data_IF_969496163864
#
_entry.id   IF_969496163864
#
_cell.length_a   1.000
_cell.length_b   1.000
_cell.length_c   1.000
_cell.angle_alpha   90.00
_cell.angle_beta   90.00
_cell.angle_gamma   90.00
#
_symmetry.space_group_name_H-M   'P 1'
#
loop_
_entity.id
_entity.type
_entity.pdbx_description
1 polymer ?
#
# COMPACT_ATOMS: atom_id res chain seq x y z
N UNK A 1 16.07 -2.18 -22.14
CA UNK A 1 15.78 -2.60 -20.70
C UNK A 1 14.79 -2.23 -19.74
N UNK A 2 14.07 -3.00 -19.16
CA UNK A 2 13.25 -2.84 -18.39
C UNK A 2 13.51 -1.87 -17.13
N UNK A 3 12.59 -1.35 -17.27
CA UNK A 3 12.66 0.22 -16.01
C UNK A 3 12.78 -0.20 -14.60
N UNK A 4 12.48 0.40 -13.77
CA UNK A 4 12.17 -0.15 -12.30
C UNK A 4 10.73 0.23 -12.06
N UNK A 5 10.24 -0.81 -11.17
CA UNK A 5 8.53 -0.45 -10.64
C UNK A 5 8.52 0.84 -9.89
N UNK A 6 7.67 1.30 -10.72
CA UNK A 6 7.67 2.94 -9.71
C UNK A 6 6.19 2.99 -8.59
N UNK A 7 6.54 3.37 -7.22
CA UNK A 7 6.00 3.28 -6.28
C UNK A 7 4.99 5.12 -6.16
N UNK A 8 3.88 5.04 -6.17
CA UNK A 8 3.47 6.20 -6.04
C UNK A 8 3.11 6.38 -4.86
N UNK A 9 3.64 7.12 -3.65
CA UNK A 9 3.42 7.02 -2.38
C UNK A 9 3.21 8.30 -1.33
N UNK A 10 2.44 8.46 -0.69
CA UNK A 10 2.36 9.75 0.02
C UNK A 10 3.10 9.29 1.84
N UNK A 11 3.97 9.84 2.36
CA UNK A 11 4.78 9.85 3.44
C UNK A 11 4.35 9.19 4.72
N UNK A 12 2.72 10.01 4.93
CA UNK A 12 2.13 9.87 6.19
C UNK A 12 0.76 8.80 5.46
N UNK A 13 0.55 8.32 4.58
CA UNK A 13 -0.62 7.39 4.23
C UNK A 13 -0.30 6.04 4.80
N UNK A 14 -1.24 5.49 5.70
CA UNK A 14 -0.81 3.94 6.14
C UNK A 14 -1.12 3.03 5.28
N UNK A 15 -2.12 3.22 4.30
CA UNK A 15 -1.86 2.30 3.01
C UNK A 15 -0.55 2.10 2.25
N UNK A 16 0.09 3.17 1.81
CA UNK A 16 1.11 3.30 1.08
C UNK A 16 2.54 3.28 2.56
N UNK A 17 2.06 3.37 3.21
CA UNK A 17 3.25 2.71 4.38
C UNK A 17 3.10 1.18 4.43
N UNK A 18 2.30 0.69 4.06
CA UNK A 18 1.54 -0.81 4.19
C UNK A 18 2.56 -1.51 3.56
N UNK A 19 2.21 -0.57 1.70
CA UNK A 19 3.25 -0.91 0.54
C UNK A 19 4.49 -0.92 0.82
N UNK A 20 5.00 -0.04 1.16
CA UNK A 20 5.97 0.19 1.38
C UNK A 20 7.18 -0.80 2.07
N UNK A 21 6.41 -1.16 3.40
CA UNK A 21 6.88 -2.38 4.13
C UNK A 21 6.83 -3.44 3.60
N UNK A 22 5.83 -4.09 2.89
CA UNK A 22 5.68 -4.93 2.08
C UNK A 22 7.08 -4.98 0.72
N UNK A 23 7.56 -4.05 0.09
CA UNK A 23 8.29 -3.71 -0.73
C UNK A 23 9.31 -4.34 -0.08
N UNK A 24 9.63 -3.74 1.02
CA UNK A 24 10.60 -3.73 1.75
C UNK A 24 10.93 -4.92 2.31
N UNK A 25 10.30 -5.64 3.22
CA UNK A 25 10.62 -7.14 3.33
C UNK A 25 10.85 -7.76 2.11
N UNK A 26 10.14 -7.50 0.89
CA UNK A 26 10.08 -8.91 -0.41
C UNK A 26 12.35 -8.40 -0.73
N UNK A 27 12.89 -7.27 -0.28
CA UNK A 27 13.92 -6.71 -0.27
C UNK A 27 14.22 -5.68 -1.61
N UNK A 28 12.99 -5.21 -1.85
CA UNK A 28 13.03 -3.78 -2.92
C UNK A 28 13.79 -2.82 -2.22
N UNK A 29 14.55 -1.92 -2.82
CA UNK A 29 15.38 -1.03 -2.49
C UNK A 29 15.00 0.52 -3.20
N UNK A 30 14.51 1.62 -2.55
CA UNK A 30 14.92 2.76 -3.24
C UNK A 30 15.80 3.20 -4.03
N UNK A 31 15.61 3.82 -5.01
CA UNK A 31 16.47 4.31 -6.09
C UNK A 31 17.52 2.77 -6.72
N UNK A 32 17.64 1.51 -6.39
CA UNK A 32 18.35 0.42 -7.10
C UNK A 32 17.15 -0.57 -7.56
N UNK A 33 16.28 -0.77 -7.06
CA UNK A 33 15.00 -1.85 -7.17
C UNK A 33 13.55 -1.36 -7.19
N UNK A 34 13.06 -0.46 -6.90
CA UNK A 34 12.12 0.32 -7.15
C UNK A 34 12.22 1.63 -7.03
N UNK A 35 11.62 2.90 -7.75
CA UNK A 35 11.70 3.82 -7.69
C UNK A 35 10.72 4.76 -6.84
N UNK A 36 10.91 4.97 -6.09
CA UNK A 36 9.80 6.22 -4.77
C UNK A 36 9.48 7.27 -5.31
N UNK A 37 8.34 7.58 -5.33
CA UNK A 37 7.68 9.04 -6.09
C UNK A 37 6.62 9.63 -4.84
N UNK A 38 7.13 10.40 -4.23
CA UNK A 38 6.29 11.36 -3.10
C UNK A 38 5.15 12.26 -4.09
N UNK A 39 4.32 11.98 -3.68
CA UNK A 39 2.59 12.55 -4.35
C UNK A 39 2.55 13.78 -3.26
N UNK A 40 2.60 14.91 -3.68
CA UNK A 40 2.02 15.74 -3.23
C UNK A 40 0.32 16.09 -3.33
N UNK A 41 -0.70 15.70 -2.57
CA UNK A 41 -1.59 15.20 -2.55
C UNK A 41 -2.95 16.60 -2.88
N UNK A 42 -1.63 17.54 -2.76
CA UNK A 42 -2.31 18.74 -3.09
C UNK A 42 -2.34 19.27 -4.81
N UNK A 43 -1.56 18.50 -5.34
CA UNK A 43 -0.70 18.59 -6.74
C UNK A 43 -0.54 17.30 -7.32
N UNK A 44 -1.51 16.38 -7.54
CA UNK A 44 -1.04 15.09 -7.93
C UNK A 44 -0.78 15.52 -9.78
N UNK A 45 0.31 14.09 -9.66
CA UNK A 45 1.27 14.12 -10.61
C UNK A 45 0.11 13.73 -11.96
N UNK A 46 0.52 14.41 -13.25
CA UNK A 46 -0.71 14.24 -14.27
C UNK A 46 -0.29 12.57 -14.50
N UNK A 47 0.65 11.93 -14.48
CA UNK A 47 1.29 10.72 -14.90
C UNK A 47 0.82 9.69 -13.86
N UNK A 48 0.05 9.89 -12.22
CA UNK A 48 -0.30 9.32 -11.34
C UNK A 48 -2.10 9.27 -11.54
N UNK A 49 -2.45 10.02 -12.63
CA UNK A 49 -3.74 10.36 -12.82
C UNK A 49 -3.95 9.23 -14.21
N UNK A 50 -3.16 9.49 -14.83
CA UNK A 50 -3.09 8.64 -16.36
C UNK A 50 -3.31 7.09 -16.05
N UNK A 51 -2.32 6.87 -15.19
CA UNK A 51 -1.88 5.47 -14.57
C UNK A 51 -3.52 4.94 -13.74
N UNK A 52 -3.71 5.36 -13.02
CA UNK A 52 -4.69 5.15 -12.12
C UNK A 52 -6.00 6.92 -11.45
N UNK A 53 -6.70 7.06 -12.27
CA UNK A 53 -7.82 8.04 -12.60
C UNK A 53 -8.67 8.33 -11.12
N UNK A 54 -8.55 7.13 -10.02
CA UNK A 54 -9.27 8.11 -9.02
C UNK A 54 -7.93 9.05 -7.93
N UNK A 55 -7.16 8.96 -8.41
CA UNK A 55 -5.86 9.74 -8.02
C UNK A 55 -5.29 9.15 -6.25
N UNK A 56 -5.83 8.20 -6.09
CA UNK A 56 -5.17 7.99 -4.68
C UNK A 56 -4.00 7.07 -4.43
N UNK A 57 -3.12 6.74 -3.52
CA UNK A 57 -1.92 7.03 -3.23
C UNK A 57 -2.45 5.13 -2.25
N UNK A 58 -1.51 4.46 -2.19
CA UNK A 58 -0.52 4.48 -3.17
C UNK A 58 -0.41 3.34 -4.42
N UNK A 59 0.34 3.18 -5.44
CA UNK A 59 0.21 2.87 -7.09
C UNK A 59 1.32 2.12 -7.20
N UNK A 60 1.46 0.78 -8.04
CA UNK A 60 3.25 0.49 -8.37
C UNK A 60 2.34 0.55 -9.76
N UNK A 61 3.13 0.86 -10.49
CA UNK A 61 3.58 0.66 -12.03
C UNK A 61 4.50 0.10 -11.92
N UNK A 62 4.27 -1.31 -13.00
CA UNK A 62 5.27 -1.98 -13.36
C UNK A 62 5.88 -2.10 -14.78
N UNK A 63 7.06 -2.37 -14.58
CA UNK A 63 7.79 -1.90 -16.04
C UNK A 63 6.84 -2.17 -17.22
N UNK A 64 6.24 -3.40 -16.92
CA UNK A 64 5.36 -4.39 -18.42
C UNK A 64 4.23 -3.62 -18.64
N UNK A 65 3.72 -2.22 -17.89
CA UNK A 65 2.69 -1.59 -18.05
C UNK A 65 1.72 -2.15 -17.15
N UNK A 66 1.49 -3.12 -16.23
CA UNK A 66 0.78 -3.36 -15.44
C UNK A 66 0.49 -2.42 -14.24
N UNK A 67 -0.49 -2.40 -13.29
CA UNK A 67 -0.42 -0.88 -12.59
C UNK A 67 -1.65 -1.66 -11.17
N UNK A 68 -1.08 -1.49 -10.11
CA UNK A 68 -1.42 -2.20 -9.06
C UNK A 68 -1.72 -1.06 -8.36
N UNK A 69 -3.17 -1.03 -7.81
CA UNK A 69 -3.83 0.26 -7.21
C UNK A 69 -3.96 0.08 -5.74
N UNK A 70 -3.98 -0.72 -5.08
CA UNK A 70 -4.35 -1.51 -3.70
C UNK A 70 -3.06 -1.62 -3.12
N UNK A 71 -3.06 -1.34 -1.53
CA UNK A 71 -2.15 -1.53 -1.00
C UNK A 71 -1.69 -3.16 -0.49
N UNK A 72 -2.83 -3.61 -0.71
CA UNK A 72 -2.90 -4.91 -0.20
C UNK A 72 -2.62 -5.47 -1.65
N UNK A 73 -2.77 -5.46 -2.83
CA UNK A 73 -2.43 -6.22 -4.40
C UNK A 73 -0.98 -5.93 -4.36
N UNK A 74 -0.25 -4.31 -3.85
CA UNK A 74 1.25 -4.40 -4.06
C UNK A 74 1.57 -5.09 -3.06
N UNK A 75 1.25 -5.54 -1.84
CA UNK A 75 2.41 -5.91 -0.78
C UNK A 75 1.99 -7.79 -1.23
N UNK A 76 0.89 -8.42 -1.88
CA UNK A 76 1.40 -9.53 -2.26
C UNK A 76 1.80 -9.56 -3.74
N UNK A 77 1.89 -9.13 -4.25
CA UNK A 77 2.54 -9.28 -5.45
C UNK A 77 4.12 -8.84 -5.07
N UNK A 78 4.66 -7.93 -4.37
CA UNK A 78 6.25 -8.08 -3.63
C UNK A 78 6.65 -9.04 -3.18
N UNK A 79 5.36 -10.09 -2.12
CA UNK A 79 6.08 -11.26 -1.90
C UNK A 79 6.27 -12.43 -2.19
N UNK A 80 5.29 -12.29 -3.74
CA UNK A 80 5.26 -12.97 -4.66
C UNK A 80 6.62 -13.38 -5.59
N UNK A 81 7.20 -12.36 -5.01
CA UNK A 81 8.58 -11.94 -5.90
C UNK A 81 10.02 -12.73 -4.78
N UNK A 82 9.66 -12.34 -3.65
CA UNK A 82 10.93 -12.73 -2.84
C UNK A 82 10.29 -12.41 -1.11
N UNK A 83 9.68 -13.36 -0.21
CA UNK A 83 9.35 -13.62 0.98
C UNK A 83 10.02 -14.49 1.68
N UNK A 84 11.31 -13.31 2.22
CA UNK A 84 12.02 -14.07 3.00
C UNK A 84 11.70 -14.69 4.87
N UNK A 85 11.05 -13.32 4.92
CA UNK A 85 9.74 -13.41 6.45
C UNK A 85 8.81 -14.46 6.43
N UNK A 86 8.46 -14.92 4.98
CA UNK A 86 6.93 -15.51 5.34
C UNK A 86 5.44 -15.14 5.81
N UNK A 87 5.71 -14.16 5.36
CA UNK A 87 4.84 -13.12 5.71
C UNK A 87 3.55 -13.60 4.46
N UNK A 88 3.51 -13.67 3.78
CA UNK A 88 2.15 -14.80 2.92
C UNK A 88 2.05 -16.14 3.78
N UNK A 89 0.82 -16.06 3.94
CA UNK A 89 0.55 -17.67 4.72
C UNK A 89 0.58 -18.52 3.29
N UNK A 90 0.90 -19.65 4.09
CA UNK A 90 1.14 -20.94 3.03
C UNK A 90 -0.37 -21.57 2.96
N UNK A 91 -0.63 -22.22 1.42
CA UNK A 91 -2.00 -23.14 1.20
C UNK A 91 -2.37 -24.04 2.32
N UNK A 92 -1.19 -24.18 3.08
CA UNK A 92 -1.25 -25.23 4.34
C UNK A 92 -1.37 -24.62 5.49
N UNK A 93 -1.42 -23.11 5.40
CA UNK A 93 -1.58 -22.48 6.67
C UNK A 93 -3.01 -23.10 7.35
N UNK A 94 -2.85 -23.26 8.91
CA UNK A 94 -4.37 -23.34 9.60
C UNK A 94 -5.03 -23.01 9.31
N UNK A 95 -6.99 -23.25 9.42
CA UNK A 95 -7.90 -22.01 8.92
C UNK A 95 -8.26 -21.61 9.28
N UNK A 96 -7.99 -21.58 11.51
CA UNK A 96 -8.23 -20.48 12.29
C UNK A 96 -6.83 -19.17 12.22
N UNK A 97 -5.65 -19.55 11.40
CA UNK A 97 -4.89 -18.45 11.34
C UNK A 97 -5.08 -17.74 10.03
N UNK A 98 -5.63 -18.21 9.58
CA UNK A 98 -5.85 -17.44 7.85
C UNK A 98 -7.21 -16.32 8.34
N UNK A 99 -8.22 -17.27 9.17
CA UNK A 99 -9.55 -16.81 9.21
C UNK A 99 -8.77 -15.42 10.05
N UNK A 100 -8.41 -15.31 11.57
CA UNK A 100 -7.71 -14.59 12.52
C UNK A 100 -6.61 -13.48 11.37
N UNK A 101 -6.05 -13.68 10.20
CA UNK A 101 -5.83 -12.77 9.63
C UNK A 101 -6.15 -12.07 8.51
N UNK A 102 -7.36 -12.44 8.08
CA UNK A 102 -8.41 -11.97 7.45
C UNK A 102 -9.07 -10.84 8.50
N UNK A 103 -9.48 -11.66 9.92
CA UNK A 103 -10.19 -10.39 10.22
C UNK A 103 -9.29 -9.23 10.92
N UNK A 104 -8.13 -9.60 11.07
CA UNK A 104 -7.15 -8.01 11.44
C UNK A 104 -6.93 -7.17 10.39
N UNK A 105 -6.95 -7.41 8.90
CA UNK A 105 -6.57 -7.25 7.95
C UNK A 105 -8.18 -6.12 7.66
N UNK A 106 -9.43 -6.60 8.19
CA UNK A 106 -10.82 -6.12 8.11
C UNK A 106 -10.92 -4.67 8.75
N UNK A 107 -10.22 -5.37 10.45
CA UNK A 107 -10.11 -4.37 11.49
C UNK A 107 -9.19 -3.53 10.69
N UNK A 108 -8.35 -3.70 10.10
CA UNK A 108 -7.31 -2.36 9.85
C UNK A 108 -7.91 -1.23 9.14
N UNK A 109 -8.82 -2.02 7.95
CA UNK A 109 -8.88 -1.19 6.95
C UNK A 109 -10.30 -0.55 6.73
N UNK A 110 -10.91 -1.07 8.11
CA UNK A 110 -12.44 -0.66 8.54
C UNK A 110 -12.33 0.14 10.02
N UNK A 111 -12.68 -0.54 10.89
CA UNK A 111 -12.76 0.21 11.96
C UNK A 111 -11.35 1.31 12.41
N UNK A 112 -10.25 0.62 12.21
CA UNK A 112 -9.22 1.23 13.09
C UNK A 112 -8.95 2.64 12.02
N UNK A 113 -9.30 2.57 10.50
CA UNK A 113 -9.20 3.35 9.58
C UNK A 113 -9.85 4.55 9.58
N UNK A 114 -11.47 5.03 10.19
CA UNK A 114 -12.24 5.37 10.37
C UNK A 114 -11.88 5.44 11.49
N UNK A 115 -11.40 5.38 12.45
CA UNK A 115 -10.89 6.04 14.01
C UNK A 115 -10.01 7.00 13.56
N UNK A 116 -8.66 6.59 12.97
CA UNK A 116 -7.47 6.85 12.56
C UNK A 116 -8.27 8.64 11.77
N UNK A 117 -8.97 8.71 10.52
CA UNK A 117 -9.06 9.58 10.05
C UNK A 117 -9.77 10.84 10.84
N UNK A 118 -10.54 9.80 12.01
CA UNK A 118 -11.14 11.02 12.62
C UNK A 118 -10.04 11.52 13.53
N UNK A 119 -9.56 10.97 14.17
CA UNK A 119 -8.28 11.63 14.97
C UNK A 119 -7.40 12.24 14.02
N UNK A 120 -6.85 12.42 12.68
CA UNK A 120 -6.20 13.06 11.73
C UNK A 120 -6.79 14.79 11.71
N UNK A 121 -7.82 14.33 11.38
CA UNK A 121 -8.88 15.17 9.99
C UNK A 121 -10.36 15.38 11.00
N UNK A 122 -9.97 16.18 11.95
CA UNK A 122 -11.56 15.77 12.66
C UNK A 122 -12.20 17.08 12.29
N UNK A 123 -11.70 17.73 11.66
CA UNK A 123 -13.03 18.88 10.69
C UNK A 123 -13.83 18.46 9.53
N UNK A 124 -13.56 17.45 9.26
CA UNK A 124 -13.90 16.59 8.20
C UNK A 124 -14.95 15.88 8.73
N UNK A 125 -14.92 15.59 9.66
CA UNK A 125 -16.48 14.60 10.75
C UNK A 125 -17.04 15.23 11.74
N UNK A 126 -16.87 16.31 12.01
CA UNK A 126 -17.57 17.68 13.45
C UNK A 126 -16.81 16.95 13.87
N UNK A 127 -16.14 16.23 14.73
CA UNK A 127 -15.20 16.51 15.64
C UNK A 127 -14.40 17.25 16.26
N UNK A 128 -15.24 17.73 17.65
CA UNK A 128 -14.20 18.70 18.17
C UNK A 128 -13.49 18.42 19.31
N UNK A 129 -13.10 16.94 19.47
CA UNK A 129 -12.40 16.65 20.78
C UNK A 129 -12.03 14.95 19.94
N UNK A 130 -10.76 14.69 19.19
CA UNK A 130 -10.37 13.78 19.14
C UNK A 130 -10.44 13.01 19.90
#
# INVERSE_FOLDING_TARGET
MAGLPVLYSFRRCPYAIRARLGLRAAGFQPGVSVELREVDLACRPAELLELSPKGTVPVLALPGGAVLEESLAILDWALQQHDPYQWRLAASAEPTTAALASALLAEADGPLKHHLDRCRYPERFGVRDP
#
